data_IF_233378845428
#
_entry.id   IF_233378845428
#
_cell.length_a   1.000
_cell.length_b   1.000
_cell.length_c   1.000
_cell.angle_alpha   90.00
_cell.angle_beta   90.00
_cell.angle_gamma   90.00
#
_symmetry.space_group_name_H-M   'P 1'
#
loop_
_entity.id
_entity.type
_entity.pdbx_description
1 polymer ?
#
# COMPACT_ATOMS: atom_id res chain seq x y z
N UNK A 1 -15.00 -2.33 -10.32
CA UNK A 1 -13.65 -1.79 -11.49
C UNK A 1 -12.40 -2.04 -11.24
N UNK A 2 -11.41 -2.15 -11.81
CA UNK A 2 -9.86 -2.53 -12.42
C UNK A 2 -9.07 -1.36 -11.31
N UNK A 3 -9.77 -0.61 -11.10
CA UNK A 3 -9.18 0.41 -10.37
C UNK A 3 -9.50 0.42 -8.88
N UNK A 4 -10.54 -0.27 -8.53
CA UNK A 4 -10.92 -0.84 -7.49
C UNK A 4 -10.30 -2.21 -6.73
N UNK A 5 -9.90 -2.85 -7.87
CA UNK A 5 -9.34 -4.26 -7.53
C UNK A 5 -7.67 -4.01 -7.21
N UNK A 6 -7.39 -2.85 -7.69
CA UNK A 6 -5.66 -2.45 -7.97
C UNK A 6 -5.50 -1.63 -6.34
N UNK A 7 -6.87 -1.46 -6.36
CA UNK A 7 -6.45 -0.39 -4.78
C UNK A 7 -6.62 -1.14 -3.54
N UNK A 8 -7.24 -2.37 -3.50
CA UNK A 8 -7.81 -3.28 -2.08
C UNK A 8 -6.97 -4.71 -2.34
N UNK A 9 -6.09 -5.04 -3.53
CA UNK A 9 -4.99 -5.84 -3.49
C UNK A 9 -3.62 -4.75 -2.88
N UNK A 10 -3.49 -3.42 -3.11
CA UNK A 10 -2.27 -2.67 -2.31
C UNK A 10 -2.77 -2.93 -0.46
N UNK A 11 -4.28 -2.70 -0.53
CA UNK A 11 -4.75 -2.49 0.87
C UNK A 11 -4.27 -3.94 1.68
N UNK A 12 -5.01 -5.05 0.75
CA UNK A 12 -4.38 -6.29 1.65
C UNK A 12 -2.57 -6.65 1.87
N UNK A 13 -2.01 -6.44 0.85
CA UNK A 13 -0.81 -7.14 0.84
C UNK A 13 -0.23 -5.70 1.84
N UNK A 14 -0.45 -4.56 2.21
CA UNK A 14 0.25 -3.84 3.14
C UNK A 14 -0.25 -4.85 4.57
N UNK A 15 -1.74 -4.86 4.90
CA UNK A 15 -2.12 -5.84 6.05
C UNK A 15 -1.24 -6.94 6.08
N UNK A 16 -0.80 -7.66 4.98
CA UNK A 16 -0.34 -9.12 5.18
C UNK A 16 1.01 -8.75 5.64
N UNK A 17 1.83 -7.95 4.64
CA UNK A 17 3.12 -7.63 5.79
C UNK A 17 3.21 -7.28 6.55
N UNK A 18 2.67 -6.39 7.37
CA UNK A 18 2.68 -6.33 8.93
C UNK A 18 2.23 -7.69 9.51
N UNK A 19 0.88 -8.18 9.19
CA UNK A 19 0.76 -9.62 9.82
C UNK A 19 2.08 -10.68 10.15
N UNK A 20 3.06 -10.66 9.11
CA UNK A 20 3.57 -11.54 8.93
C UNK A 20 5.50 -11.01 9.70
N UNK A 21 5.11 -9.14 10.22
CA UNK A 21 6.65 -8.94 10.88
C UNK A 21 6.25 -8.85 12.31
N UNK A 22 5.07 -8.84 13.17
CA UNK A 22 4.82 -7.87 14.40
C UNK A 22 5.76 -6.47 14.05
N UNK A 23 5.56 -6.31 12.89
CA UNK A 23 6.46 -4.61 12.44
C UNK A 23 4.93 -3.45 12.15
N UNK A 24 4.79 -2.48 12.95
CA UNK A 24 3.27 -1.73 12.61
C UNK A 24 3.67 -0.75 11.74
N UNK A 25 4.37 -1.01 11.11
CA UNK A 25 4.56 -0.19 9.91
C UNK A 25 5.37 -1.19 8.65
N UNK A 26 5.65 -0.64 7.50
CA UNK A 26 5.93 -1.20 6.23
C UNK A 26 6.55 0.09 5.24
N UNK A 27 7.55 0.23 4.90
CA UNK A 27 8.14 1.07 4.05
C UNK A 27 7.99 0.84 2.29
N UNK A 28 7.86 1.81 1.57
CA UNK A 28 7.38 1.96 0.26
C UNK A 28 8.27 0.88 -0.68
N UNK A 29 9.89 0.46 -0.87
CA UNK A 29 10.42 -0.60 -1.19
C UNK A 29 10.36 -1.76 -0.76
N UNK A 30 9.92 -2.29 0.17
CA UNK A 30 9.47 -3.41 0.72
C UNK A 30 7.90 -3.83 0.00
N UNK A 31 6.76 -2.83 -0.07
CA UNK A 31 5.71 -2.64 -0.42
C UNK A 31 5.99 -2.87 -1.68
N UNK A 32 6.66 -2.14 -2.43
CA UNK A 32 7.17 -2.79 -4.09
C UNK A 32 7.70 -3.86 -3.92
N UNK A 33 8.35 -4.36 -3.96
CA UNK A 33 8.97 -5.49 -4.02
C UNK A 33 8.14 -6.83 -3.60
N UNK A 34 6.99 -6.77 -2.93
CA UNK A 34 6.34 -8.06 -2.58
C UNK A 34 5.02 -7.71 -3.79
N UNK A 35 4.97 -6.42 -3.47
CA UNK A 35 4.02 -6.24 -4.69
C UNK A 35 3.96 -7.08 -6.13
N UNK A 36 5.23 -6.79 -6.63
CA UNK A 36 5.78 -7.47 -8.21
C UNK A 36 5.49 -8.96 -7.82
N UNK A 37 5.73 -9.43 -6.45
CA UNK A 37 5.68 -10.94 -6.62
C UNK A 37 4.20 -11.59 -6.20
N UNK A 38 3.49 -10.30 -6.46
CA UNK A 38 2.04 -11.04 -5.45
C UNK A 38 0.91 -11.68 -6.38
N UNK A 39 1.16 -11.43 -8.10
CA UNK A 39 0.46 -11.75 -8.91
C UNK A 39 -0.79 -10.35 -8.93
N UNK A 40 0.14 -9.49 -9.29
CA UNK A 40 -0.62 -8.12 -9.12
C UNK A 40 -1.56 -7.69 -10.44
N UNK A 41 -2.85 -7.50 -10.33
CA UNK A 41 -3.80 -6.76 -10.95
C UNK A 41 -3.74 -6.21 -12.48
N UNK A 42 -2.35 -5.23 -11.96
CA UNK A 42 -1.25 -4.25 -12.81
C UNK A 42 -0.24 -4.20 -12.74
N UNK A 43 0.99 -4.11 -13.79
CA UNK A 43 2.08 -3.69 -13.34
C UNK A 43 2.06 -2.46 -12.99
N UNK A 44 3.22 -1.74 -12.05
CA UNK A 44 3.80 -0.78 -11.56
C UNK A 44 4.75 -0.54 -11.27
N UNK A 45 5.27 0.77 -11.86
CA UNK A 45 6.94 1.35 -11.64
C UNK A 45 6.35 1.55 -9.52
N UNK A 46 7.82 1.72 -9.15
CA UNK A 46 7.73 2.23 -7.95
C UNK A 46 6.75 3.79 -7.53
N UNK A 47 7.21 4.74 -8.77
CA UNK A 47 6.61 5.88 -7.98
C UNK A 47 5.06 5.58 -8.22
N UNK A 48 4.54 5.33 -9.11
CA UNK A 48 2.89 4.83 -9.44
C UNK A 48 2.37 3.95 -8.14
N UNK A 49 2.91 3.09 -7.57
CA UNK A 49 2.67 2.80 -6.72
C UNK A 49 3.06 3.37 -5.55
N UNK A 50 3.46 4.47 -4.99
CA UNK A 50 3.95 5.39 -4.20
C UNK A 50 2.50 6.07 -4.13
N UNK A 51 2.58 6.48 -5.34
CA UNK A 51 1.27 8.01 -5.32
C UNK A 51 -0.01 6.85 -5.12
N UNK A 52 -0.12 5.50 -5.27
CA UNK A 52 -1.32 5.00 -4.67
C UNK A 52 -1.38 5.00 -3.36
N UNK A 53 -0.46 4.87 -2.59
CA UNK A 53 -0.22 4.58 -1.34
C UNK A 53 -0.50 5.58 -0.53
N UNK A 54 -0.31 6.54 -1.11
CA UNK A 54 -0.17 8.19 -0.83
C UNK A 54 -1.79 8.42 -1.23
N UNK A 55 -2.81 8.38 -2.16
CA UNK A 55 -4.33 8.22 -2.07
C UNK A 55 -4.63 7.25 -1.31
N UNK A 56 -4.65 5.94 -0.91
CA UNK A 56 -5.13 5.29 -0.12
C UNK A 56 -5.09 5.74 1.62
N UNK A 57 -3.45 6.80 1.75
CA UNK A 57 -3.48 7.46 3.16
C UNK A 57 -4.44 8.65 3.21
N UNK A 58 -4.86 8.98 2.14
CA UNK A 58 -5.42 10.36 2.49
C UNK A 58 -6.38 10.41 3.40
N UNK A 59 -6.83 11.29 3.90
CA UNK A 59 -7.97 11.57 4.90
C UNK A 59 -9.19 11.25 4.43
N UNK A 60 -9.64 11.42 2.77
CA UNK A 60 -10.82 11.29 2.11
C UNK A 60 -11.06 9.26 2.24
N UNK A 61 -9.99 9.04 1.86
CA UNK A 61 -9.90 7.46 1.35
C UNK A 61 -9.52 6.56 2.83
N UNK A 62 -8.68 7.26 3.71
CA UNK A 62 -8.58 6.36 5.15
C UNK A 62 -8.22 4.85 5.33
N UNK A 63 -8.01 3.95 3.99
CA UNK A 63 -7.53 2.63 4.19
C UNK A 63 -6.26 2.43 4.80
N UNK A 64 -5.36 3.28 4.67
CA UNK A 64 -3.55 2.98 4.81
C UNK A 64 -3.24 4.44 6.02
N UNK A 65 -2.51 4.10 6.88
CA UNK A 65 -1.64 5.32 7.68
C UNK A 65 -0.36 5.35 6.90
N UNK A 66 -0.28 6.47 7.10
CA UNK A 66 1.80 7.13 6.49
C UNK A 66 2.12 7.79 7.25
N UNK A 67 3.42 7.39 7.39
CA UNK A 67 4.69 8.26 8.26
C UNK A 67 5.16 8.84 6.76
N UNK A 68 5.58 10.49 7.05
CA UNK A 68 6.18 10.95 6.22
C UNK A 68 8.05 10.93 6.77
N UNK A 69 8.29 10.62 5.62
CA UNK A 69 10.09 10.41 6.21
C UNK A 69 10.65 11.56 4.86
N UNK A 70 11.74 11.59 5.63
CA UNK A 70 12.55 12.98 4.86
C UNK A 70 12.91 13.07 3.46
N UNK A 71 13.25 11.71 3.09
CA UNK A 71 12.73 11.44 1.84
C UNK A 71 11.64 10.72 1.33
N UNK A 72 10.93 10.74 0.83
CA UNK A 72 9.35 10.82 0.13
C UNK A 72 9.19 9.15 -0.49
N UNK A 73 10.42 8.56 -1.18
CA UNK A 73 10.76 6.98 -1.04
C UNK A 73 11.12 6.33 0.04
N UNK A 74 11.17 7.02 1.35
CA UNK A 74 11.32 6.26 2.62
C UNK A 74 9.90 6.58 3.17
N UNK A 75 8.81 6.90 3.14
CA UNK A 75 7.92 6.96 3.31
C UNK A 75 7.43 5.37 4.16
N UNK A 76 6.75 5.36 4.79
CA UNK A 76 6.08 4.01 5.47
C UNK A 76 4.65 3.87 5.62
N UNK A 77 3.98 2.82 5.31
CA UNK A 77 2.58 2.57 5.66
C UNK A 77 2.32 1.94 6.92
N UNK A 78 1.14 2.00 6.92
CA UNK A 78 0.78 1.12 7.63
C UNK A 78 -1.11 0.65 7.83
N UNK A 79 -1.55 -0.19 7.95
CA UNK A 79 -2.94 -0.78 7.71
C UNK A 79 -3.90 -0.05 8.53
N UNK A 80 -4.96 0.16 8.21
CA UNK A 80 -6.11 0.72 8.89
C UNK A 80 -7.54 0.25 8.91
N UNK A 81 -7.19 -0.02 7.79
CA UNK A 81 -9.14 -0.85 7.71
C UNK A 81 -9.20 -1.25 5.91
N UNK A 82 -10.12 -2.59 5.96
CA UNK A 82 -10.07 -3.20 4.37
C UNK A 82 -11.05 -2.28 3.84
N UNK A 83 -10.79 -2.10 2.25
CA UNK A 83 -11.12 -1.73 1.35
C UNK A 83 -12.31 -1.98 0.70
N UNK A 84 -13.47 -1.98 0.96
CA UNK A 84 -14.55 -3.25 0.79
C UNK A 84 -15.10 -3.28 -1.05
N UNK A 85 -14.84 -4.15 -1.37
CA UNK A 85 -15.27 -5.32 -2.51
C UNK A 85 -16.75 -5.17 -2.68
N UNK A 86 -17.35 -4.40 -3.09
CA UNK A 86 -18.88 -4.57 -3.82
C UNK A 86 -19.45 -4.43 -4.94
#
# INVERSE_FOLDING_TARGET
SEKLKLRSHIVQLVKKLIDDRDNHTVGVEMIYGAYNFSNPPQSLTQPELHEILIELSSPLTGYLGRIKETDSKSDCFYFLRDLPMD
#
